data_IF_962173944112
#
_entry.id   IF_962173944112
#
_cell.length_a   1.000
_cell.length_b   1.000
_cell.length_c   1.000
_cell.angle_alpha   90.00
_cell.angle_beta   90.00
_cell.angle_gamma   90.00
#
_symmetry.space_group_name_H-M   'P 1'
#
loop_
_entity.id
_entity.type
_entity.pdbx_description
1 polymer ?
#
# COMPACT_ATOMS: atom_id res chain seq x y z
N UNK A 1 66.29 1.63 26.98
CA UNK A 1 65.22 0.69 27.68
C UNK A 1 64.31 0.76 27.18
N UNK A 2 63.86 -0.80 26.97
CA UNK A 2 63.00 -1.68 26.32
C UNK A 2 61.57 -0.70 25.45
N UNK A 3 60.92 -1.38 24.41
CA UNK A 3 61.24 -2.90 23.69
C UNK A 3 59.75 -2.87 22.80
N UNK A 4 60.10 -3.21 22.13
CA UNK A 4 59.23 -3.76 20.75
C UNK A 4 57.80 -4.16 20.76
N UNK A 5 56.17 -3.75 20.16
CA UNK A 5 54.77 -3.82 20.15
C UNK A 5 54.25 -3.31 19.08
N UNK A 6 54.48 -4.43 17.48
CA UNK A 6 53.44 -4.73 16.80
C UNK A 6 52.63 -3.43 16.19
N UNK A 7 52.58 -3.43 15.19
CA UNK A 7 52.59 -4.36 13.77
C UNK A 7 51.35 -5.38 13.75
N UNK A 8 50.19 -4.25 13.85
CA UNK A 8 49.06 -4.79 12.67
C UNK A 8 49.07 -4.72 11.66
N UNK A 9 49.68 -5.73 10.93
CA UNK A 9 49.52 -5.79 9.48
C UNK A 9 48.30 -6.83 9.15
N UNK A 10 47.44 -5.84 8.75
CA UNK A 10 46.03 -6.43 8.40
C UNK A 10 46.53 -6.33 6.46
N UNK A 11 46.60 -8.26 6.32
CA UNK A 11 46.90 -8.73 5.11
C UNK A 11 45.31 -8.70 4.02
N UNK A 12 45.33 -7.51 3.90
CA UNK A 12 43.99 -7.43 2.63
C UNK A 12 44.20 -6.50 1.32
N UNK A 13 45.55 -6.51 0.68
CA UNK A 13 45.91 -6.34 -0.59
C UNK A 13 47.03 -7.41 -1.16
N UNK A 14 46.79 -8.64 -0.78
CA UNK A 14 47.87 -9.26 -2.08
C UNK A 14 47.00 -10.92 -1.82
N UNK A 15 45.96 -10.40 -2.98
CA UNK A 15 45.57 -11.61 -3.87
C UNK A 15 45.91 -11.32 -5.57
N UNK A 16 46.92 -10.84 -5.35
CA UNK A 16 47.35 -10.76 -7.10
C UNK A 16 48.05 -12.05 -7.16
N UNK A 17 46.96 -13.68 -7.69
CA UNK A 17 47.62 -14.56 -7.86
C UNK A 17 46.22 -15.28 -8.71
N UNK A 18 45.79 -15.44 -9.86
CA UNK A 18 45.12 -16.26 -10.80
C UNK A 18 44.60 -17.20 -10.29
N UNK A 19 43.31 -17.30 -9.57
CA UNK A 19 42.50 -18.00 -9.88
C UNK A 19 41.68 -17.69 -11.46
N UNK A 20 42.23 -17.74 -12.26
CA UNK A 20 41.22 -18.71 -13.48
C UNK A 20 40.68 -19.63 -13.58
N UNK A 21 39.27 -18.84 -12.38
CA UNK A 21 38.07 -19.66 -12.00
C UNK A 21 37.66 -20.22 -13.24
N UNK A 22 37.33 -21.52 -13.17
CA UNK A 22 37.24 -22.41 -13.75
C UNK A 22 35.80 -20.84 -14.44
N UNK A 23 35.40 -21.13 -16.17
CA UNK A 23 34.05 -21.08 -17.01
C UNK A 23 32.70 -20.97 -15.94
N UNK A 24 33.12 -22.28 -15.09
CA UNK A 24 31.76 -22.09 -14.20
C UNK A 24 31.38 -21.82 -13.05
N UNK A 25 32.91 -21.57 -12.20
CA UNK A 25 32.98 -20.65 -10.67
C UNK A 25 32.78 -19.53 -11.46
N UNK A 26 33.37 -18.83 -12.05
CA UNK A 26 32.69 -17.40 -12.78
C UNK A 26 31.84 -17.29 -12.80
N UNK A 27 30.88 -18.02 -13.89
CA UNK A 27 29.39 -18.57 -13.77
C UNK A 27 28.67 -18.08 -12.83
N UNK A 28 29.02 -18.81 -11.55
CA UNK A 28 28.58 -18.88 -10.37
C UNK A 28 28.44 -17.81 -9.16
N UNK A 29 29.74 -17.38 -9.43
CA UNK A 29 30.04 -16.04 -8.69
C UNK A 29 29.04 -14.95 -9.53
N UNK A 30 28.96 -14.64 -10.89
CA UNK A 30 28.26 -13.94 -11.32
C UNK A 30 26.66 -14.08 -11.16
N UNK A 31 26.34 -15.32 -11.24
CA UNK A 31 25.02 -15.83 -10.79
C UNK A 31 24.86 -15.20 -9.07
N UNK A 32 25.62 -15.62 -8.17
CA UNK A 32 25.08 -15.02 -6.41
C UNK A 32 25.38 -13.80 -6.88
N UNK A 33 26.03 -12.79 -7.68
CA UNK A 33 26.51 -11.50 -7.57
C UNK A 33 24.71 -10.66 -7.95
N UNK A 34 24.29 -11.33 -9.24
CA UNK A 34 23.24 -11.20 -10.00
C UNK A 34 21.94 -11.02 -8.51
N UNK A 35 21.81 -12.36 -7.88
CA UNK A 35 20.75 -12.75 -7.40
C UNK A 35 21.01 -11.77 -5.85
N UNK A 36 21.58 -11.56 -5.39
CA UNK A 36 22.10 -10.79 -4.37
C UNK A 36 21.56 -9.10 -4.18
N UNK A 37 21.94 -8.69 -5.97
CA UNK A 37 21.43 -7.36 -6.27
C UNK A 37 19.78 -7.03 -6.71
N UNK A 38 19.28 -8.56 -6.99
CA UNK A 38 17.38 -8.48 -7.25
C UNK A 38 17.14 -8.36 -5.64
N UNK A 39 17.71 -9.22 -4.46
CA UNK A 39 16.80 -9.18 -3.29
C UNK A 39 17.05 -7.99 -2.33
N UNK A 40 18.23 -7.35 -2.66
CA UNK A 40 18.48 -5.92 -2.22
C UNK A 40 17.32 -4.98 -2.82
N UNK A 41 17.72 -5.09 -4.58
CA UNK A 41 16.26 -4.00 -5.23
C UNK A 41 15.07 -4.63 -4.97
N UNK A 42 14.67 -5.33 -4.32
CA UNK A 42 13.27 -5.97 -4.49
C UNK A 42 12.65 -5.69 -2.77
N UNK A 43 13.75 -5.75 -1.85
CA UNK A 43 13.39 -5.24 -0.04
C UNK A 43 13.59 -3.64 -0.21
N UNK A 44 14.39 -3.08 -1.25
CA UNK A 44 14.18 -1.31 -1.61
C UNK A 44 12.89 -1.12 -1.92
N UNK A 45 12.39 -1.95 -3.22
CA UNK A 45 11.32 -1.48 -3.34
C UNK A 45 10.04 -1.46 -3.08
N UNK A 46 9.85 -2.99 -1.91
CA UNK A 46 9.14 -3.28 -0.96
C UNK A 46 9.01 -2.10 0.28
N UNK A 47 10.01 -2.16 0.71
CA UNK A 47 10.21 -0.67 1.44
C UNK A 47 9.85 0.54 1.20
N UNK A 48 9.83 1.03 -0.37
CA UNK A 48 9.41 2.35 -0.70
C UNK A 48 7.55 2.29 -0.74
N UNK A 49 7.35 1.14 -1.16
CA UNK A 49 5.93 0.57 -1.32
C UNK A 49 4.96 0.47 -0.25
N UNK A 50 5.88 0.44 0.67
CA UNK A 50 5.10 -0.35 2.02
C UNK A 50 4.98 1.33 2.74
N UNK A 51 6.25 2.40 3.06
CA UNK A 51 6.24 3.69 3.13
C UNK A 51 5.01 4.29 2.87
N UNK A 52 4.86 4.31 1.63
CA UNK A 52 4.59 5.44 0.44
C UNK A 52 2.84 5.06 0.34
N UNK A 53 2.75 3.77 0.12
CA UNK A 53 1.07 3.43 0.22
C UNK A 53 0.54 2.47 0.63
N UNK A 54 0.75 2.77 2.27
CA UNK A 54 -0.08 1.75 3.44
C UNK A 54 -1.47 1.53 3.18
N UNK A 55 -2.26 2.61 2.33
CA UNK A 55 -3.29 2.58 2.68
C UNK A 55 -3.76 1.56 1.45
N UNK A 56 -3.21 1.13 0.44
CA UNK A 56 -3.74 0.13 -1.02
C UNK A 56 -4.00 -1.15 0.22
N UNK A 57 -4.70 -1.91 -0.49
CA UNK A 57 -4.85 -2.86 -0.11
C UNK A 57 -3.86 -3.53 -1.35
N UNK A 58 -3.49 -5.01 -1.03
CA UNK A 58 -2.09 -5.89 -1.37
C UNK A 58 -3.15 -5.83 -2.95
N UNK A 59 -3.68 -6.35 -3.20
CA UNK A 59 -4.03 -6.73 -4.49
C UNK A 59 -4.18 -5.59 -5.49
N UNK A 60 -4.35 -4.26 -4.96
CA UNK A 60 -4.39 -2.62 -5.56
C UNK A 60 -2.75 -2.43 -6.15
N UNK A 61 -1.69 -2.80 -4.79
CA UNK A 61 -0.65 -2.85 -5.04
C UNK A 61 0.28 -3.17 -5.90
N UNK A 62 -0.33 -4.89 -6.17
CA UNK A 62 -0.23 -5.45 -7.46
C UNK A 62 -0.65 -5.23 -8.77
N UNK A 63 -1.87 -4.53 -9.20
CA UNK A 63 -2.66 -3.88 -10.28
C UNK A 63 -1.76 -2.80 -10.79
N UNK A 64 -0.99 -1.86 -9.94
CA UNK A 64 -0.08 -0.86 -10.19
C UNK A 64 1.00 -1.24 -10.07
N UNK A 65 1.92 -2.36 -9.79
CA UNK A 65 2.88 -2.62 -10.34
C UNK A 65 3.15 -3.75 -11.68
N UNK A 66 2.15 -4.25 -12.04
CA UNK A 66 1.80 -4.76 -12.95
C UNK A 66 1.79 -3.77 -14.05
N UNK A 67 1.01 -3.02 -14.22
CA UNK A 67 1.05 -1.66 -14.47
C UNK A 67 2.01 -1.02 -14.84
N UNK A 68 3.34 -1.23 -14.01
CA UNK A 68 4.43 -0.24 -13.91
C UNK A 68 5.55 -0.95 -15.24
N UNK A 69 5.21 -2.65 -14.25
CA UNK A 69 6.10 -3.68 -15.44
C UNK A 69 5.69 -3.85 -16.80
N UNK A 70 4.08 -3.60 -17.57
CA UNK A 70 3.60 -4.00 -18.76
C UNK A 70 4.62 -2.45 -19.62
N UNK A 71 4.45 -1.37 -19.35
CA UNK A 71 4.85 -0.02 -19.13
C UNK A 71 6.58 -0.60 -19.83
N UNK A 72 7.33 -1.05 -18.71
CA UNK A 72 9.07 -1.65 -18.31
C UNK A 72 9.29 -2.44 -19.03
N UNK A 73 8.43 -3.91 -19.60
CA UNK A 73 8.93 -4.83 -20.36
C UNK A 73 9.66 -4.62 -21.27
N UNK A 74 11.12 -5.95 -21.50
CA UNK A 74 11.76 -5.88 -22.36
C UNK A 74 13.33 -5.34 -22.25
N UNK A 75 14.25 -5.66 -23.33
CA UNK A 75 15.74 -5.16 -22.48
C UNK A 75 16.21 -3.38 -22.82
N UNK A 76 15.47 -2.64 -23.34
CA UNK A 76 15.48 -1.39 -22.86
C UNK A 76 14.48 -0.24 -22.32
N UNK A 77 15.17 -0.10 -21.10
CA UNK A 77 14.44 0.97 -20.13
C UNK A 77 13.86 2.38 -21.14
N UNK A 78 13.08 2.52 -21.71
CA UNK A 78 12.88 3.62 -22.21
C UNK A 78 11.77 3.77 -21.85
N UNK A 79 11.52 5.78 -21.38
CA UNK A 79 11.37 6.36 -20.85
C UNK A 79 10.08 6.89 -21.96
N UNK A 80 10.05 6.49 -23.09
CA UNK A 80 9.13 6.61 -23.95
C UNK A 80 8.10 5.04 -24.46
N UNK A 81 7.09 5.09 -23.82
CA UNK A 81 6.18 3.68 -23.96
C UNK A 81 5.51 3.85 -25.06
N UNK A 82 5.19 4.81 -26.03
CA UNK A 82 4.30 4.69 -27.23
C UNK A 82 4.32 3.26 -28.08
N UNK A 83 5.31 2.61 -28.22
CA UNK A 83 5.48 1.43 -28.83
C UNK A 83 4.16 0.29 -28.24
N UNK A 84 3.91 0.31 -26.78
CA UNK A 84 3.37 -0.80 -25.82
C UNK A 84 2.02 -0.20 -25.85
N UNK A 85 1.75 0.72 -26.64
CA UNK A 85 0.49 1.21 -26.77
C UNK A 85 -0.92 0.49 -26.20
N UNK A 86 -0.42 -0.86 -27.63
CA UNK A 86 -1.68 -2.17 -27.63
C UNK A 86 -2.37 -2.72 -26.30
N UNK A 87 -0.52 -3.27 -25.66
CA UNK A 87 -0.54 -3.90 -24.09
C UNK A 87 -0.91 -2.91 -23.31
N UNK A 88 -0.80 -1.58 -23.07
CA UNK A 88 -1.56 -0.91 -22.14
C UNK A 88 -2.78 -1.28 -22.10
N UNK A 89 -3.68 -0.89 -23.22
CA UNK A 89 -4.78 -0.73 -23.59
C UNK A 89 -5.66 -1.99 -23.17
N UNK A 90 -5.07 -3.39 -23.85
CA UNK A 90 -5.34 -4.28 -23.53
C UNK A 90 -5.10 -4.91 -22.01
N UNK A 91 -4.49 -4.40 -21.10
CA UNK A 91 -4.00 -4.14 -19.77
C UNK A 91 -5.27 -3.98 -18.94
N UNK A 92 -5.33 -2.39 -19.26
CA UNK A 92 -6.36 -1.55 -18.48
C UNK A 92 -7.91 -1.59 -18.73
N UNK A 93 -8.02 -2.33 -20.00
CA UNK A 93 -9.27 -2.80 -20.71
C UNK A 93 -10.37 -4.03 -19.32
N UNK A 94 -8.62 -4.52 -18.82
CA UNK A 94 -9.21 -5.57 -17.96
C UNK A 94 -9.13 -5.75 -16.31
N UNK A 95 -7.56 -4.68 -16.25
CA UNK A 95 -7.40 -3.72 -14.79
C UNK A 95 -7.27 -2.46 -14.83
N UNK A 96 -8.69 -1.57 -14.73
CA UNK A 96 -8.47 -0.08 -14.86
C UNK A 96 -7.67 0.92 -14.09
N UNK A 97 -7.80 -0.43 -12.63
CA UNK A 97 -7.49 0.52 -11.37
C UNK A 97 -6.01 1.86 -11.46
N UNK A 98 -5.34 1.76 -12.29
CA UNK A 98 -4.31 2.56 -12.33
C UNK A 98 -4.98 3.33 -13.38
N UNK A 99 -5.25 3.81 -14.16
CA UNK A 99 -6.24 5.03 -14.86
C UNK A 99 -7.34 5.37 -13.77
N UNK A 100 -7.35 4.85 -12.28
CA UNK A 100 -8.65 5.72 -11.51
C UNK A 100 -7.55 7.07 -10.64
N UNK A 101 -8.77 7.33 -10.05
CA UNK A 101 -7.86 9.13 -9.73
C UNK A 101 -7.18 8.20 -8.08
N UNK A 102 -7.46 7.13 -7.79
CA UNK A 102 -6.63 6.59 -6.46
C UNK A 102 -5.55 6.22 -7.51
N UNK A 103 -5.40 5.42 -8.16
CA UNK A 103 -4.39 4.97 -8.96
C UNK A 103 -3.11 6.09 -8.78
N UNK A 104 -4.04 6.62 -10.28
CA UNK A 104 -2.87 8.19 -10.27
C UNK A 104 -2.16 8.99 -9.08
N UNK A 105 -3.10 8.74 -8.32
CA UNK A 105 -2.41 9.64 -6.72
C UNK A 105 -1.72 8.17 -6.47
N UNK A 106 -1.87 7.59 -5.95
CA UNK A 106 -0.73 6.23 -5.97
C UNK A 106 0.40 6.11 -6.67
N UNK A 107 0.34 6.28 -8.10
CA UNK A 107 1.65 6.54 -9.09
C UNK A 107 2.51 8.14 -8.43
N UNK A 108 1.62 8.69 -8.49
CA UNK A 108 2.50 10.08 -8.00
C UNK A 108 2.90 10.38 -6.66
N UNK A 109 2.40 9.68 -5.70
CA UNK A 109 2.81 9.39 -4.43
C UNK A 109 4.29 9.10 -4.58
N UNK A 110 4.22 7.49 -5.16
CA UNK A 110 5.39 6.56 -5.58
C UNK A 110 6.82 7.62 -5.98
N UNK A 111 6.24 7.94 -7.35
CA UNK A 111 7.30 8.62 -8.22
C UNK A 111 7.75 10.14 -7.40
N UNK A 112 6.90 10.52 -6.51
CA UNK A 112 7.54 11.90 -5.93
C UNK A 112 8.46 11.52 -4.33
N UNK A 113 8.18 10.08 -4.38
CA UNK A 113 8.95 9.52 -2.66
C UNK A 113 10.34 9.90 -3.68
N UNK A 114 10.33 8.73 -4.58
CA UNK A 114 11.61 8.53 -5.72
C UNK A 114 12.30 9.38 -5.89
N UNK A 115 11.59 10.40 -6.24
CA UNK A 115 12.26 11.97 -6.74
C UNK A 115 13.22 12.22 -5.65
N UNK A 116 12.44 12.77 -4.44
CA UNK A 116 13.03 13.09 -3.41
C UNK A 116 14.27 12.47 -2.67
N UNK A 117 14.21 11.08 -2.85
CA UNK A 117 15.39 10.02 -2.84
C UNK A 117 16.78 10.39 -3.74
N UNK A 118 16.54 11.24 -5.02
CA UNK A 118 17.23 10.97 -5.98
C UNK A 118 17.83 12.45 -6.70
N UNK A 119 17.83 13.22 -5.72
CA UNK A 119 18.50 14.77 -5.35
C UNK A 119 19.94 14.27 -4.69
N UNK A 120 21.05 14.18 -5.91
CA UNK A 120 22.20 13.73 -5.69
C UNK A 120 22.98 12.83 -6.27
N UNK A 121 22.49 11.70 -7.29
CA UNK A 121 23.34 10.86 -7.71
C UNK A 121 22.40 10.48 -8.32
N UNK A 122 22.70 10.82 -9.85
CA UNK A 122 21.79 9.99 -11.11
C UNK A 122 21.78 8.20 -11.37
N UNK A 123 22.79 7.92 -10.71
CA UNK A 123 23.27 6.24 -10.86
C UNK A 123 22.26 5.20 -10.04
N UNK A 124 21.73 5.72 -9.06
CA UNK A 124 21.07 5.46 -7.99
C UNK A 124 19.24 4.74 -8.14
N UNK A 125 19.76 3.60 -7.74
CA UNK A 125 18.31 2.95 -7.97
C UNK A 125 17.20 3.59 -7.32
N UNK A 126 16.63 4.77 -6.85
CA UNK A 126 16.07 5.48 -7.00
C UNK A 126 15.58 6.56 -7.92
N UNK A 127 16.82 6.75 -8.54
CA UNK A 127 16.27 7.52 -9.76
C UNK A 127 15.93 6.98 -10.96
N UNK A 128 16.12 5.20 -10.82
CA UNK A 128 15.54 4.27 -11.77
C UNK A 128 13.84 4.31 -11.42
N UNK A 129 13.71 3.87 -9.88
CA UNK A 129 12.34 3.79 -9.74
C UNK A 129 11.86 5.28 -10.56
N UNK A 130 11.90 6.71 -9.92
CA UNK A 130 11.65 7.46 -10.68
C UNK A 130 11.82 7.59 -11.78
N UNK A 131 12.51 7.23 -12.87
CA UNK A 131 11.82 6.84 -14.10
C UNK A 131 10.76 6.12 -14.45
N UNK A 132 10.64 4.90 -13.42
CA UNK A 132 9.88 3.75 -13.93
C UNK A 132 8.03 4.29 -13.79
N UNK A 133 8.37 4.93 -12.94
CA UNK A 133 7.16 5.38 -11.85
C UNK A 133 6.27 6.45 -12.61
N UNK A 134 7.13 7.46 -12.99
CA UNK A 134 6.86 8.71 -13.55
C UNK A 134 6.70 8.48 -15.14
N UNK A 135 6.86 7.49 -15.60
CA UNK A 135 6.52 7.28 -17.25
C UNK A 135 5.21 6.82 -16.64
N UNK A 136 5.03 5.41 -15.86
CA UNK A 136 3.59 5.11 -15.51
C UNK A 136 2.29 6.06 -15.06
N UNK A 137 3.13 6.94 -14.44
CA UNK A 137 2.16 8.31 -14.01
C UNK A 137 1.50 8.65 -15.05
N UNK A 138 2.83 9.43 -16.39
CA UNK A 138 2.56 10.21 -17.33
C UNK A 138 0.98 9.28 -18.09
N UNK A 139 1.27 8.15 -18.15
CA UNK A 139 0.15 7.52 -19.17
C UNK A 139 -0.84 7.34 -18.02
N UNK A 140 -1.08 7.18 -17.01
CA UNK A 140 -2.10 7.01 -16.17
C UNK A 140 -2.93 8.03 -15.99
N UNK A 141 -2.30 9.64 -16.01
CA UNK A 141 -2.30 10.51 -15.70
C UNK A 141 -3.90 11.10 -16.85
N UNK A 142 -3.11 11.01 -17.78
CA UNK A 142 -3.58 11.54 -19.50
C UNK A 142 -4.48 10.36 -19.83
N UNK A 143 -4.77 9.71 -19.79
CA UNK A 143 -5.65 8.69 -20.01
C UNK A 143 -7.04 8.92 -18.65
N UNK A 144 -6.72 8.90 -17.60
CA UNK A 144 -7.87 9.89 -16.66
C UNK A 144 -8.33 11.07 -17.24
N UNK A 145 -7.41 11.84 -17.53
CA UNK A 145 -7.94 13.21 -17.96
C UNK A 145 -9.04 13.34 -19.63
N UNK A 146 -8.78 12.28 -20.28
CA UNK A 146 -9.66 11.68 -20.91
C UNK A 146 -10.80 11.00 -20.62
N UNK A 147 -11.12 10.90 -19.24
CA UNK A 147 -12.44 10.43 -18.97
C UNK A 147 -12.37 8.58 -18.49
N UNK A 148 -10.69 8.20 -18.47
CA UNK A 148 -10.56 7.42 -18.62
C UNK A 148 -10.42 6.39 -19.69
N UNK A 149 -10.64 6.84 -20.77
CA UNK A 149 -10.79 6.07 -22.05
C UNK A 149 -9.44 6.00 -22.87
N UNK A 150 -8.77 4.83 -22.19
CA UNK A 150 -7.42 4.11 -23.02
C UNK A 150 -7.27 4.65 -24.42
N UNK A 151 -8.20 4.74 -25.09
CA UNK A 151 -8.49 4.18 -26.85
C UNK A 151 -8.30 6.10 -26.94
N UNK A 152 -9.57 6.89 -26.78
CA UNK A 152 -8.73 8.33 -26.33
C UNK A 152 -7.97 9.44 -26.00
N UNK A 153 -6.82 8.54 -25.15
CA UNK A 153 -5.44 8.47 -25.37
C UNK A 153 -4.29 8.20 -25.97
N UNK A 154 -4.73 7.36 -26.94
CA UNK A 154 -3.91 6.89 -27.56
C UNK A 154 -4.27 7.44 -29.07
N UNK A 155 -5.81 7.84 -29.28
CA UNK A 155 -6.28 8.19 -31.20
C UNK A 155 -5.48 9.51 -30.67
N UNK A 156 -5.29 10.68 -29.65
CA UNK A 156 -4.73 11.95 -29.50
C UNK A 156 -3.21 11.40 -29.37
N UNK A 157 -2.35 10.78 -29.04
CA UNK A 157 -1.34 10.62 -29.95
C UNK A 157 -0.57 10.56 -31.32
N UNK A 158 -1.69 10.21 -32.28
CA UNK A 158 -1.72 10.01 -33.86
C UNK A 158 -1.74 11.36 -34.24
N UNK A 159 -2.62 11.87 -33.40
CA UNK A 159 -2.34 13.60 -33.95
C UNK A 159 -1.57 14.13 -34.00
N UNK A 160 -1.56 15.53 -34.90
CA UNK A 160 -0.78 16.15 -35.15
C UNK A 160 0.35 16.70 -33.96
N UNK A 161 1.98 17.04 -34.02
CA UNK A 161 2.29 17.09 -33.11
C UNK A 161 2.15 18.26 -31.94
N UNK A 162 1.39 19.01 -32.03
CA UNK A 162 0.58 20.19 -31.24
C UNK A 162 0.11 19.70 -30.24
N UNK A 163 -1.18 18.87 -30.69
CA UNK A 163 -1.83 17.54 -29.87
C UNK A 163 -0.87 16.97 -29.37
N UNK A 164 0.19 15.52 -29.97
CA UNK A 164 0.50 14.98 -29.21
C UNK A 164 1.60 15.25 -28.17
N UNK A 165 1.91 16.73 -28.18
CA UNK A 165 2.80 17.52 -26.88
C UNK A 165 1.76 17.54 -25.76
N UNK A 166 0.91 17.43 -25.88
CA UNK A 166 -0.33 17.40 -24.82
C UNK A 166 0.29 16.40 -23.72
N UNK A 167 0.42 15.38 -24.74
CA UNK A 167 0.30 14.24 -23.76
C UNK A 167 1.51 13.88 -23.59
N UNK A 168 2.81 14.27 -24.21
CA UNK A 168 3.91 12.99 -24.07
C UNK A 168 5.12 14.32 -22.68
N UNK A 169 4.83 15.12 -22.85
CA UNK A 169 5.72 16.03 -22.24
C UNK A 169 4.99 15.36 -20.39
N UNK A 170 6.19 15.34 -19.64
CA UNK A 170 6.18 15.30 -18.05
C UNK A 170 5.63 16.09 -17.56
N UNK A 171 5.03 17.32 -17.69
CA UNK A 171 3.66 17.88 -17.63
C UNK A 171 2.87 17.10 -16.97
N UNK A 172 1.78 15.73 -17.64
CA UNK A 172 1.04 15.00 -16.75
C UNK A 172 1.31 14.54 -15.53
N UNK A 173 2.73 14.12 -15.87
CA UNK A 173 3.21 13.66 -14.25
C UNK A 173 3.44 14.26 -13.29
N UNK A 174 4.08 15.98 -13.93
CA UNK A 174 4.52 16.78 -12.90
C UNK A 174 2.99 17.71 -12.57
N UNK A 175 1.72 17.81 -13.10
CA UNK A 175 0.57 18.46 -12.95
C UNK A 175 -0.05 17.22 -11.84
N UNK A 176 -0.07 15.98 -12.07
CA UNK A 176 -0.40 14.42 -11.23
C UNK A 176 0.00 15.16 -10.31
N UNK A 177 1.08 15.00 -10.08
CA UNK A 177 2.52 15.12 -8.50
C UNK A 177 2.39 15.90 -7.89
N UNK A 178 1.97 17.28 -8.99
CA UNK A 178 1.37 18.31 -8.03
C UNK A 178 -0.23 18.36 -7.58
N UNK A 179 -1.09 18.09 -8.17
CA UNK A 179 -2.64 17.66 -7.86
C UNK A 179 -2.93 17.08 -6.88
N UNK A 180 -2.88 15.72 -7.31
CA UNK A 180 -3.13 14.45 -6.00
C UNK A 180 -1.86 14.82 -5.06
N UNK A 181 -0.59 14.99 -5.08
CA UNK A 181 -0.15 14.92 -3.76
C UNK A 181 -0.07 16.40 -3.16
N UNK A 182 -0.53 17.21 -3.58
CA UNK A 182 -1.09 18.36 -2.64
C UNK A 182 -2.89 17.89 -1.77
N UNK A 183 -3.30 17.16 -2.74
CA UNK A 183 -4.69 17.33 -1.95
C UNK A 183 -4.69 16.01 -0.85
N UNK A 184 -3.39 15.39 -1.03
CA UNK A 184 -3.09 13.98 0.23
C UNK A 184 -3.57 14.97 1.69
N UNK A 185 -2.62 15.79 1.16
CA UNK A 185 -3.18 16.38 3.04
C UNK A 185 -4.44 16.48 3.52
N UNK A 186 -5.94 16.63 2.55
CA UNK A 186 -7.05 16.77 2.88
C UNK A 186 -7.50 15.65 2.85
N UNK A 187 -7.20 14.66 1.78
CA UNK A 187 -7.81 13.07 1.86
C UNK A 187 -7.39 12.81 2.97
N UNK A 188 -6.13 12.37 3.85
CA UNK A 188 -5.55 11.66 5.39
C UNK A 188 -6.90 12.41 6.00
N UNK A 189 -6.93 13.60 6.00
CA UNK A 189 -7.80 14.22 7.12
C UNK A 189 -9.32 13.63 6.87
N UNK A 190 -9.45 13.56 5.71
CA UNK A 190 -10.92 12.86 5.61
C UNK A 190 -11.22 11.84 5.52
N UNK A 191 -9.82 10.87 5.75
CA UNK A 191 -10.04 9.29 6.13
C UNK A 191 -9.89 8.81 7.54
N UNK A 192 -9.01 9.97 8.44
CA UNK A 192 -9.10 10.18 9.39
C UNK A 192 -10.64 10.05 9.79
N UNK A 193 -10.80 11.55 9.57
CA UNK A 193 -12.06 11.91 10.17
C UNK A 193 -12.95 10.55 10.57
N UNK A 194 -13.26 9.91 9.16
CA UNK A 194 -14.40 8.64 8.36
C UNK A 194 -13.83 7.51 9.62
N UNK A 195 -12.68 7.26 10.14
CA UNK A 195 -12.34 6.49 11.13
C UNK A 195 -12.39 6.99 12.24
N UNK A 196 -12.35 8.09 13.06
CA UNK A 196 -12.99 8.61 14.20
C UNK A 196 -14.13 8.12 14.14
N UNK A 197 -15.26 8.84 12.98
CA UNK A 197 -16.69 8.21 12.85
C UNK A 197 -16.91 7.06 13.20
N UNK A 198 -16.36 6.23 12.75
CA UNK A 198 -16.65 4.58 12.52
C UNK A 198 -16.55 4.41 14.16
N UNK A 199 -15.36 4.67 14.80
CA UNK A 199 -14.79 4.64 16.13
C UNK A 199 -16.10 4.83 17.24
N UNK A 200 -16.31 6.18 17.21
CA UNK A 200 -17.50 6.90 18.14
C UNK A 200 -18.93 6.17 17.46
N UNK A 201 -19.38 5.39 16.47
CA UNK A 201 -20.33 4.74 16.14
C UNK A 201 -20.31 3.04 16.89
N UNK A 202 -19.25 2.93 16.93
CA UNK A 202 -18.81 1.59 17.54
C UNK A 202 -18.62 1.34 19.06
N UNK A 203 -18.64 2.46 19.84
CA UNK A 203 -18.18 3.17 21.08
C UNK A 203 -20.16 3.40 21.43
N UNK A 204 -21.12 4.25 20.44
CA UNK A 204 -21.93 4.37 20.97
C UNK A 204 -23.39 2.90 20.93
N UNK A 205 -22.50 1.83 19.76
CA UNK A 205 -23.44 0.66 19.70
C UNK A 205 -22.83 -0.05 20.98
N UNK A 206 -21.78 0.16 21.19
CA UNK A 206 -21.41 -0.73 22.38
C UNK A 206 -21.90 -0.63 23.92
N UNK A 207 -21.73 0.82 24.09
CA UNK A 207 -22.84 1.35 25.34
C UNK A 207 -24.10 1.03 25.60
N UNK A 208 -25.10 1.14 24.05
CA UNK A 208 -25.84 0.79 24.03
C UNK A 208 -26.40 -0.61 24.53
N UNK A 209 -25.80 -1.41 23.92
CA UNK A 209 -25.67 -2.81 24.16
C UNK A 209 -25.37 -3.37 25.62
N UNK A 210 -24.36 -2.44 26.32
CA UNK A 210 -23.99 -2.89 27.92
C UNK A 210 -24.68 -2.53 28.13
N UNK A 211 -25.48 -1.14 28.24
CA UNK A 211 -26.27 -0.72 28.80
C UNK A 211 -27.90 -1.51 29.02
N UNK A 212 -28.46 -2.02 27.66
CA UNK A 212 -29.88 -2.44 27.47
C UNK A 212 -29.70 -3.96 28.10
N UNK A 213 -28.01 -4.55 28.21
CA UNK A 213 -27.58 -5.81 28.32
C UNK A 213 -27.99 -5.77 30.71
N UNK A 214 -27.80 -4.91 31.25
CA UNK A 214 -27.59 -4.67 32.68
C UNK A 214 -29.17 -4.55 33.30
N UNK A 215 -29.79 -3.39 31.90
CA UNK A 215 -31.41 -3.36 32.61
C UNK A 215 -31.68 -4.60 32.19
N UNK A 216 -31.97 -5.55 31.26
CA UNK A 216 -32.24 -6.98 31.54
C UNK A 216 -32.24 -7.36 32.62
N UNK A 217 -30.47 -7.88 32.70
CA UNK A 217 -30.49 -8.53 33.74
C UNK A 217 -31.10 -8.19 35.78
N UNK A 218 -31.22 -6.80 35.56
CA UNK A 218 -31.97 -6.54 36.61
C UNK A 218 -33.20 -6.29 36.96
N UNK A 219 -33.50 -6.66 35.30
CA UNK A 219 -35.26 -6.77 35.76
C UNK A 219 -35.62 -8.30 35.99
N UNK A 220 -34.80 -9.34 35.41
CA UNK A 220 -35.15 -10.53 35.41
C UNK A 220 -34.84 -10.91 36.96
N UNK A 221 -33.81 -10.60 37.30
CA UNK A 221 -33.16 -10.90 38.59
C UNK A 221 -34.47 -10.00 39.78
N UNK A 222 -34.76 -8.92 39.62
CA UNK A 222 -35.99 -8.75 40.42
C UNK A 222 -37.25 -9.24 40.52
N UNK A 223 -37.88 -9.79 39.26
CA UNK A 223 -38.77 -11.13 38.74
C UNK A 223 -38.73 -12.11 40.08
N UNK A 224 -37.12 -12.36 39.58
CA UNK A 224 -37.07 -14.15 40.27
C UNK A 224 -37.49 -14.17 41.91
N UNK A 225 -36.99 -12.29 42.85
CA UNK A 225 -37.11 -11.90 43.83
C UNK A 225 -38.88 -11.86 44.11
N UNK A 226 -39.09 -11.32 43.01
CA UNK A 226 -40.60 -11.24 43.71
C UNK A 226 -41.15 -12.51 44.06
N UNK A 227 -41.21 -13.44 42.55
CA UNK A 227 -41.97 -15.28 42.96
C UNK A 227 -40.71 -15.65 44.10
N UNK A 228 -40.27 -15.58 44.34
CA UNK A 228 -39.42 -16.00 45.68
C UNK A 228 -40.68 -16.04 46.85
N UNK A 229 -40.68 -14.36 47.09
CA UNK A 229 -41.34 -13.54 48.18
C UNK A 229 -42.51 -14.30 47.95
N UNK A 230 -43.53 -14.51 46.70
CA UNK A 230 -45.03 -14.69 46.90
C UNK A 230 -44.86 -16.14 46.79
N UNK A 231 -43.95 -16.93 46.42
CA UNK A 231 -43.72 -18.34 46.88
C UNK A 231 -44.02 -18.52 48.46
N UNK A 232 -42.92 -18.08 48.88
CA UNK A 232 -43.08 -18.01 50.53
C UNK A 232 -43.90 -17.57 51.27
N UNK A 233 -44.47 -16.62 50.82
CA UNK A 233 -45.81 -16.11 51.22
C UNK A 233 -46.90 -17.00 51.16
N UNK A 234 -46.82 -17.55 50.10
CA UNK A 234 -48.25 -18.56 50.21
C UNK A 234 -47.90 -20.09 50.99
N UNK A 235 -46.63 -20.77 50.98
CA UNK A 235 -46.21 -21.61 51.94
C UNK A 235 -46.93 -21.30 53.68
N UNK A 236 -46.22 -20.02 53.72
CA UNK A 236 -46.48 -20.01 55.42
C UNK A 236 -48.05 -19.82 55.81
N UNK A 237 -48.50 -18.92 54.57
CA UNK A 237 -50.27 -18.95 54.56
C UNK A 237 -50.67 -20.43 54.73
N UNK A 238 -50.39 -21.54 53.80
CA UNK A 238 -50.93 -22.78 53.90
C UNK A 238 -50.33 -23.27 55.28
N UNK A 239 -49.39 -23.11 56.03
CA UNK A 239 -48.69 -23.62 57.03
C UNK A 239 -49.65 -23.26 57.96
N UNK A 240 -50.22 -22.22 58.20
CA UNK A 240 -50.95 -21.12 59.02
C UNK A 240 -52.07 -21.81 59.19
N UNK A 241 -52.81 -22.28 57.86
CA UNK A 241 -54.23 -22.62 57.59
C UNK A 241 -54.22 -24.23 58.04
N UNK A 242 -52.81 -25.01 58.25
CA UNK A 242 -52.94 -26.42 58.73
C UNK A 242 -52.88 -26.22 60.08
N UNK A 243 -52.40 -25.27 60.88
CA UNK A 243 -52.37 -25.03 62.14
C UNK A 243 -53.01 -24.84 62.74
N UNK A 244 -53.93 -24.01 62.05
CA UNK A 244 -55.72 -23.55 62.76
C UNK A 244 -57.21 -24.41 62.47
N UNK A 245 -56.87 -25.40 61.41
CA UNK A 245 -57.94 -26.23 60.84
C UNK A 245 -57.57 -27.57 60.89
N UNK A 246 -56.12 -28.27 61.04
CA UNK A 246 -55.96 -29.32 61.34
C UNK A 246 -55.90 -30.09 62.18
N UNK A 247 -57.30 -30.20 62.37
CA UNK A 247 -57.88 -31.35 63.83
C UNK A 247 -58.52 -32.26 62.57
#
# INVERSE_FOLDING_TARGET
MFDVGHQASTPLLQMGNRFVASGEEKRLYEQELAQEELQASTAMLTDALMEVLPHLEEDRLVQLLEFVAVQHSGNNFNTDNTGKAAEIVAFLERQPFAATALGVTSLAMLARHALKRSEGEAKRKEHRLWLITSGALNTAAAILHHGGEPAAFFEALERDTVHRNLYFQREFAKRAMKEHVTTTANVDYRERALASERKQQRQVFIDQYCGGSHFMFAAIMGGIGALIVAISFTLCFRLWQFFLYGQ
#
